data_IF_210701247149
#
_entry.id   IF_210701247149
#
_cell.length_a   1.000
_cell.length_b   1.000
_cell.length_c   1.000
_cell.angle_alpha   90.00
_cell.angle_beta   90.00
_cell.angle_gamma   90.00
#
_symmetry.space_group_name_H-M   'P 1'
#
loop_
_entity.id
_entity.type
_entity.pdbx_description
1 polymer ?
#
# COMPACT_ATOMS: atom_id res chain seq x y z
N UNK A 1 18.02 20.25 -6.76
CA UNK A 1 17.05 19.36 -8.05
C UNK A 1 15.52 19.48 -7.48
N UNK A 2 15.01 19.15 -8.75
CA UNK A 2 13.08 19.38 -8.55
C UNK A 2 12.88 18.00 -7.56
N UNK A 3 11.78 18.21 -7.06
CA UNK A 3 11.14 17.02 -6.35
C UNK A 3 11.46 15.78 -7.04
N UNK A 4 10.70 15.51 -8.65
CA UNK A 4 10.86 14.03 -9.42
C UNK A 4 12.48 13.93 -9.56
N UNK A 5 13.34 14.82 -9.89
CA UNK A 5 14.76 14.43 -10.03
C UNK A 5 15.13 14.22 -8.84
N UNK A 6 14.90 14.16 -7.77
CA UNK A 6 15.81 14.39 -6.59
C UNK A 6 15.28 12.48 -6.07
N UNK A 7 13.43 11.99 -6.78
CA UNK A 7 13.45 10.88 -5.99
C UNK A 7 13.90 10.03 -7.89
N UNK A 8 14.28 10.35 -8.82
CA UNK A 8 14.70 9.89 -9.91
C UNK A 8 16.07 9.44 -9.16
N UNK A 9 16.52 10.62 -8.97
CA UNK A 9 18.13 10.06 -8.77
C UNK A 9 18.46 9.50 -7.45
N UNK A 10 17.73 8.84 -6.52
CA UNK A 10 17.43 7.94 -5.08
C UNK A 10 17.47 6.78 -5.32
N UNK A 11 16.03 6.65 -6.47
CA UNK A 11 15.36 5.29 -7.50
C UNK A 11 16.64 4.52 -8.24
N UNK A 12 17.71 5.34 -8.81
CA UNK A 12 18.68 4.82 -9.49
C UNK A 12 20.10 4.62 -8.73
N UNK A 13 19.95 4.91 -7.70
CA UNK A 13 21.13 4.73 -6.72
C UNK A 13 22.05 5.67 -6.59
N UNK A 14 21.45 7.00 -6.70
CA UNK A 14 22.55 8.54 -6.84
C UNK A 14 22.23 9.32 -5.92
N UNK A 15 22.96 9.87 -4.99
CA UNK A 15 23.26 10.47 -3.82
C UNK A 15 22.26 11.96 -4.56
N UNK A 16 20.76 11.69 -3.85
CA UNK A 16 20.08 13.28 -4.39
C UNK A 16 20.50 14.20 -3.19
N UNK A 17 20.40 15.50 -3.40
CA UNK A 17 20.54 17.01 -2.76
C UNK A 17 20.33 16.99 -1.38
N UNK A 18 19.09 16.05 -1.38
CA UNK A 18 18.81 15.92 0.36
C UNK A 18 17.54 14.85 -0.01
N UNK A 19 17.45 13.83 1.48
CA UNK A 19 16.56 13.14 1.47
C UNK A 19 15.08 12.82 1.22
N UNK A 20 14.50 12.32 -0.12
CA UNK A 20 13.13 12.35 -0.70
C UNK A 20 12.25 11.97 0.44
N UNK A 21 11.18 12.57 0.46
CA UNK A 21 10.04 11.96 1.19
C UNK A 21 9.12 11.87 0.45
N UNK A 22 8.50 10.36 1.13
CA UNK A 22 6.89 10.18 0.24
C UNK A 22 5.89 10.36 1.75
N UNK A 23 4.68 11.23 1.47
CA UNK A 23 3.73 11.37 2.18
C UNK A 23 2.75 10.82 1.24
N UNK A 24 1.96 10.28 1.41
CA UNK A 24 0.54 9.60 0.96
C UNK A 24 0.60 9.16 -0.63
N UNK A 25 1.53 8.85 -1.20
CA UNK A 25 1.72 8.87 -2.56
C UNK A 25 1.32 7.37 -2.85
N UNK A 26 0.64 6.66 -2.03
CA UNK A 26 -0.05 5.29 -1.97
C UNK A 26 -0.89 5.08 -0.68
N UNK A 27 -1.59 3.57 -0.63
CA UNK A 27 -2.22 3.32 0.84
C UNK A 27 -1.35 3.12 1.82
N UNK A 28 0.03 2.55 1.54
CA UNK A 28 1.02 2.35 2.80
C UNK A 28 1.99 3.36 3.35
N UNK A 29 1.86 4.19 2.22
CA UNK A 29 2.63 5.74 2.83
C UNK A 29 1.66 6.85 3.09
N UNK A 30 0.36 6.45 3.33
CA UNK A 30 -0.57 7.54 3.47
C UNK A 30 -1.17 8.20 5.00
N UNK A 31 -1.70 8.85 5.61
CA UNK A 31 -2.23 9.20 7.07
C UNK A 31 -3.64 9.29 7.19
N UNK A 32 -3.92 8.39 8.56
CA UNK A 32 -5.31 8.55 8.82
C UNK A 32 -5.83 9.84 8.98
N UNK A 33 -7.01 10.47 8.29
CA UNK A 33 -7.53 11.96 8.14
C UNK A 33 -7.67 12.57 9.35
N UNK A 34 -7.58 11.57 10.70
CA UNK A 34 -7.70 13.05 11.50
C UNK A 34 -6.15 13.35 12.00
N UNK A 35 -5.48 12.40 11.72
CA UNK A 35 -4.17 13.00 12.27
C UNK A 35 -3.61 13.98 11.23
N UNK A 36 -4.11 13.85 9.50
CA UNK A 36 -3.43 14.45 8.66
C UNK A 36 -4.10 16.01 9.22
N UNK A 37 -6.07 16.25 9.87
CA UNK A 37 -6.35 17.18 9.86
C UNK A 37 -5.66 17.78 11.50
N UNK A 38 -5.15 17.15 12.19
CA UNK A 38 -4.15 17.98 13.54
C UNK A 38 -3.08 18.34 13.07
N UNK A 39 -2.31 17.44 12.15
CA UNK A 39 -1.14 17.96 11.57
C UNK A 39 -1.45 19.66 10.54
N UNK A 40 -2.19 19.75 10.17
CA UNK A 40 -2.64 21.16 9.55
C UNK A 40 -2.72 21.84 10.26
N UNK A 41 -3.40 21.35 11.47
CA UNK A 41 -3.81 22.48 12.27
C UNK A 41 -2.57 22.80 13.28
N UNK A 42 -1.76 21.97 13.50
CA UNK A 42 -0.44 22.44 14.18
C UNK A 42 0.44 22.71 13.38
N UNK A 43 0.59 22.98 12.14
CA UNK A 43 1.59 23.77 11.13
C UNK A 43 0.50 24.90 10.89
N UNK A 44 -0.72 25.47 11.01
CA UNK A 44 -1.24 26.76 10.87
C UNK A 44 -1.77 26.83 9.22
N UNK A 45 -2.28 25.75 9.04
CA UNK A 45 -2.36 25.28 7.58
C UNK A 45 -4.52 25.58 7.82
N UNK A 46 -4.91 26.30 6.63
CA UNK A 46 -6.42 25.50 6.84
C UNK A 46 -7.23 24.78 7.01
N UNK A 47 -7.96 24.96 8.75
CA UNK A 47 -8.65 24.11 8.77
C UNK A 47 -10.00 23.41 7.82
N UNK A 48 -10.09 22.56 7.29
CA UNK A 48 -11.01 22.18 5.85
C UNK A 48 -11.75 20.64 6.21
N UNK A 49 -12.55 20.12 5.89
CA UNK A 49 -12.97 18.84 5.48
C UNK A 49 -12.23 18.26 4.32
N UNK A 50 -11.50 17.08 4.42
CA UNK A 50 -10.74 16.47 4.34
C UNK A 50 -11.34 15.17 3.40
N UNK A 51 -10.98 14.96 2.35
CA UNK A 51 -11.55 13.59 1.46
C UNK A 51 -10.73 12.97 1.99
N UNK A 52 -11.80 11.53 2.39
CA UNK A 52 -11.42 10.47 2.29
C UNK A 52 -10.73 9.15 1.44
N UNK A 53 -9.65 9.32 0.44
CA UNK A 53 -9.30 9.52 -0.56
C UNK A 53 -8.89 7.20 -0.37
N UNK A 54 -8.61 6.73 0.72
CA UNK A 54 -9.01 5.41 1.03
C UNK A 54 -10.03 5.20 2.12
N UNK A 55 -10.87 4.70 2.08
CA UNK A 55 -11.78 4.38 3.30
C UNK A 55 -11.29 3.66 3.83
N UNK A 56 -11.19 2.53 3.11
CA UNK A 56 -10.89 1.03 4.17
C UNK A 56 -9.83 1.51 5.66
N UNK A 57 -8.82 1.93 5.41
CA UNK A 57 -7.35 2.52 5.95
C UNK A 57 -8.18 4.00 6.51
N UNK A 58 -9.25 4.61 6.39
CA UNK A 58 -9.38 6.06 6.67
C UNK A 58 -8.57 7.08 6.23
N UNK A 59 -7.76 7.05 5.35
CA UNK A 59 -6.75 7.56 4.88
C UNK A 59 -7.13 9.21 4.45
N UNK A 60 -6.81 10.27 4.75
CA UNK A 60 -7.36 11.35 4.30
C UNK A 60 -6.36 11.68 2.95
N UNK A 61 -7.08 12.59 1.74
CA UNK A 61 -6.29 13.16 1.14
C UNK A 61 -4.73 14.28 1.56
N UNK A 62 -4.05 13.73 1.11
CA UNK A 62 -2.95 14.77 1.35
C UNK A 62 -2.65 15.62 0.03
N UNK A 63 -3.70 17.06 0.39
CA UNK A 63 -3.57 18.24 -0.32
C UNK A 63 -2.03 19.10 -0.55
N UNK A 64 -1.66 19.60 -1.47
CA UNK A 64 -0.70 20.62 -2.04
C UNK A 64 0.25 20.94 -1.03
N UNK A 65 -0.82 21.88 0.21
CA UNK A 65 -0.11 22.74 0.75
C UNK A 65 0.51 22.10 2.11
N UNK A 66 -0.22 20.97 2.52
CA UNK A 66 0.51 19.78 3.22
C UNK A 66 1.71 19.64 2.71
N UNK A 67 1.74 18.94 1.42
CA UNK A 67 2.69 18.43 0.44
C UNK A 67 4.36 18.92 0.72
N UNK A 68 3.95 20.91 0.40
CA UNK A 68 4.49 21.87 0.51
C UNK A 68 5.12 21.80 2.21
N UNK A 69 4.47 21.90 2.78
CA UNK A 69 4.47 22.47 4.77
C UNK A 69 5.74 21.24 4.81
N UNK A 70 5.77 19.64 4.65
CA UNK A 70 6.58 18.83 4.76
C UNK A 70 7.58 18.38 3.76
N UNK A 71 7.73 19.10 2.65
CA UNK A 71 8.29 19.19 1.58
C UNK A 71 8.28 17.38 1.17
N UNK A 72 7.21 16.94 0.77
CA UNK A 72 6.91 15.93 0.11
C UNK A 72 7.20 15.90 -1.75
N UNK A 73 8.17 14.56 -1.48
CA UNK A 73 8.66 14.72 -3.29
C UNK A 73 7.98 14.13 -3.89
N UNK A 74 6.51 13.45 -3.68
CA UNK A 74 6.18 12.43 -4.31
C UNK A 74 4.43 12.32 -4.10
N UNK A 75 3.53 12.28 -5.09
CA UNK A 75 2.16 12.29 -5.51
C UNK A 75 1.57 10.90 -5.89
N UNK A 76 0.63 10.48 -5.66
CA UNK A 76 -0.18 9.28 -6.35
C UNK A 76 -0.82 9.60 -7.54
N UNK A 77 -0.75 9.01 -8.53
CA UNK A 77 -1.84 8.32 -9.67
C UNK A 77 -2.78 7.40 -8.92
N UNK A 78 -3.40 7.97 -8.24
CA UNK A 78 -4.81 6.91 -7.76
C UNK A 78 -5.88 6.11 -8.58
N UNK A 79 -6.20 5.60 -8.62
CA UNK A 79 -7.55 5.09 -9.39
C UNK A 79 -8.72 5.73 -8.93
N UNK A 80 -9.93 5.87 -9.89
CA UNK A 80 -10.91 6.19 -9.91
C UNK A 80 -11.60 6.17 -8.73
N UNK A 81 -11.31 4.33 -8.89
CA UNK A 81 -12.22 3.69 -7.75
C UNK A 81 -11.67 3.51 -6.49
N UNK A 82 -11.56 2.90 -5.56
CA UNK A 82 -11.36 2.25 -4.07
C UNK A 82 -11.06 0.98 -3.96
N UNK A 83 -10.22 0.60 -3.19
CA UNK A 83 -10.05 -0.86 -2.70
C UNK A 83 -11.74 -1.60 -2.57
N UNK A 84 -12.16 -0.71 -2.24
CA UNK A 84 -13.83 -0.96 -1.48
C UNK A 84 -15.01 -1.14 -2.49
N UNK A 85 -14.48 -1.04 -3.66
CA UNK A 85 -15.04 -0.71 -5.11
C UNK A 85 -16.17 0.61 -5.08
N UNK A 86 -16.16 1.46 -4.38
CA UNK A 86 -16.69 3.21 -4.50
C UNK A 86 -15.86 3.60 -5.70
N UNK A 87 -16.74 4.57 -6.26
CA UNK A 87 -15.79 5.45 -7.03
C UNK A 87 -15.77 7.20 -5.85
N UNK A 88 -14.75 7.60 -6.19
CA UNK A 88 -14.09 8.90 -5.85
C UNK A 88 -14.51 10.06 -6.30
N UNK A 89 -15.89 10.02 -6.34
CA UNK A 89 -16.74 11.02 -6.70
C UNK A 89 -17.69 11.66 -5.78
N UNK A 90 -18.57 12.15 -6.41
CA UNK A 90 -20.17 12.84 -5.57
C UNK A 90 -19.86 13.16 -4.27
N UNK A 91 -18.84 13.33 -3.32
CA UNK A 91 -18.24 13.93 -2.16
C UNK A 91 -19.39 13.88 -1.19
N UNK A 92 -19.73 13.49 -0.39
CA UNK A 92 -20.37 13.79 0.45
C UNK A 92 -19.66 13.92 2.36
N UNK A 93 -20.51 15.17 3.08
CA UNK A 93 -20.35 15.24 4.62
C UNK A 93 -20.02 13.87 5.36
N UNK A 94 -18.75 13.82 5.66
CA UNK A 94 -18.83 12.42 6.85
C UNK A 94 -18.20 12.76 7.73
N UNK A 95 -18.32 12.99 9.45
CA UNK A 95 -17.45 13.18 10.54
C UNK A 95 -16.99 11.76 11.18
N UNK A 96 -15.52 11.68 11.45
CA UNK A 96 -15.00 10.83 11.75
C UNK A 96 -15.45 10.82 13.28
N UNK A 97 -15.80 9.51 13.62
CA UNK A 97 -16.19 8.99 15.71
C UNK A 97 -15.70 10.38 16.14
N UNK A 98 -14.12 10.60 15.79
CA UNK A 98 -13.54 11.59 16.88
C UNK A 98 -13.87 13.40 16.50
N UNK A 99 -14.79 13.17 15.09
CA UNK A 99 -15.36 14.47 15.36
C UNK A 99 -14.72 15.07 14.15
N UNK A 100 -13.77 14.38 13.67
CA UNK A 100 -12.74 14.88 12.22
C UNK A 100 -13.57 15.33 11.36
N UNK A 101 -13.75 16.28 10.57
CA UNK A 101 -14.75 16.67 9.67
C UNK A 101 -14.14 16.36 8.14
N UNK A 102 -14.65 15.36 7.39
CA UNK A 102 -14.14 14.66 6.15
C UNK A 102 -15.22 14.49 5.18
N UNK A 103 -15.14 14.35 4.25
CA UNK A 103 -15.32 13.62 2.60
C UNK A 103 -15.65 12.19 2.78
N UNK A 104 -16.47 11.70 1.90
CA UNK A 104 -16.29 10.32 1.84
C UNK A 104 -17.13 10.44 0.29
N UNK A 105 -16.94 9.12 -0.34
CA UNK A 105 -17.35 9.28 -1.73
C UNK A 105 -18.90 9.26 -2.22
N UNK A 106 -19.37 9.54 -2.90
CA UNK A 106 -21.27 9.64 -2.72
C UNK A 106 -22.09 8.42 -2.78
N UNK A 107 -20.75 7.36 -3.36
CA UNK A 107 -21.43 5.89 -3.37
C UNK A 107 -21.36 5.16 -1.77
N UNK A 108 -20.74 5.61 -0.83
CA UNK A 108 -20.24 4.90 0.23
C UNK A 108 -21.68 4.83 1.13
N UNK A 109 -22.28 4.01 1.88
CA UNK A 109 -23.43 3.38 2.59
C UNK A 109 -22.90 2.29 3.79
N UNK A 110 -22.98 2.64 4.91
CA UNK A 110 -22.90 1.61 5.74
C UNK A 110 -24.05 1.97 6.79
N UNK A 111 -24.02 0.73 7.32
CA UNK A 111 -25.23 0.46 8.51
C UNK A 111 -24.59 0.45 9.58
N UNK A 112 -25.53 0.94 10.59
CA UNK A 112 -25.21 0.75 12.37
C UNK A 112 -25.62 -0.38 12.66
N UNK A 113 -24.71 -1.40 13.63
CA UNK A 113 -25.10 -2.69 14.37
C UNK A 113 -25.39 -2.53 15.25
N UNK A 114 -26.37 -3.54 16.17
CA UNK A 114 -26.70 -3.21 17.50
C UNK A 114 -25.72 -3.12 18.50
N UNK A 115 -24.02 -3.36 17.81
CA UNK A 115 -23.00 -2.74 18.38
C UNK A 115 -22.66 -1.15 18.81
N UNK A 116 -22.78 -1.11 17.82
CA UNK A 116 -22.42 0.55 17.50
C UNK A 116 -21.13 0.46 16.28
N UNK A 117 -20.69 -1.22 15.71
CA UNK A 117 -19.70 -0.85 14.48
C UNK A 117 -20.90 -0.73 13.15
N UNK A 118 -19.91 -0.13 12.25
CA UNK A 118 -20.03 0.50 11.02
C UNK A 118 -19.85 -1.13 9.81
N UNK A 119 -21.04 -1.22 9.25
CA UNK A 119 -21.29 -2.70 8.45
C UNK A 119 -21.43 -2.08 6.88
N UNK A 120 -20.17 -2.59 6.00
CA UNK A 120 -20.84 -2.11 4.57
C UNK A 120 -20.77 -3.03 3.72
N UNK A 121 -21.26 -3.02 2.79
CA UNK A 121 -21.85 -3.97 1.69
C UNK A 121 -20.47 -4.22 0.63
N UNK A 122 -20.86 -5.26 0.17
CA UNK A 122 -19.78 -5.37 -0.84
C UNK A 122 -19.74 -4.65 -2.03
N UNK A 123 -19.76 -3.75 -2.38
CA UNK A 123 -19.29 -2.46 -3.51
C UNK A 123 -20.71 -1.83 -3.59
N UNK A 124 -21.25 -1.62 -2.16
CA UNK A 124 -22.42 -0.92 -1.80
C UNK A 124 -23.28 -1.12 -2.29
N UNK A 125 -23.57 -2.74 -2.74
CA UNK A 125 -24.96 -3.21 -2.89
C UNK A 125 -25.52 -3.99 -1.85
N UNK A 126 -27.02 -3.06 -1.48
CA UNK A 126 -27.74 -3.47 -0.47
C UNK A 126 -28.27 -4.86 -0.73
N UNK A 127 -28.40 -5.55 -1.58
CA UNK A 127 -28.33 -6.84 -1.76
C UNK A 127 -27.62 -8.27 -1.95
N UNK A 128 -26.62 -7.85 -1.36
CA UNK A 128 -25.53 -8.65 -0.82
C UNK A 128 -25.29 -8.67 0.71
N UNK A 129 -24.19 -9.56 1.35
CA UNK A 129 -24.02 -9.56 2.30
C UNK A 129 -22.88 -8.29 2.85
N UNK A 130 -22.59 -7.91 4.00
CA UNK A 130 -21.94 -7.03 4.50
C UNK A 130 -20.34 -7.60 4.35
N UNK A 131 -19.48 -7.03 3.42
CA UNK A 131 -18.25 -7.04 3.53
C UNK A 131 -17.21 -6.78 4.35
N UNK A 132 -17.33 -5.78 4.95
CA UNK A 132 -16.27 -4.95 5.57
C UNK A 132 -17.16 -4.41 7.11
N UNK A 133 -16.50 -4.46 7.93
CA UNK A 133 -17.04 -3.93 9.17
C UNK A 133 -15.48 -2.61 10.00
N UNK A 134 -16.34 -1.91 10.48
CA UNK A 134 -15.21 -1.14 11.74
C UNK A 134 -15.53 -1.36 12.86
N UNK A 135 -15.52 -1.92 13.74
CA UNK A 135 -15.58 -2.04 15.41
C UNK A 135 -15.87 -0.25 16.08
N UNK A 136 -16.88 -0.19 16.76
CA UNK A 136 -17.59 1.12 17.29
C UNK A 136 -16.11 1.80 17.97
N UNK A 137 -15.52 2.88 17.20
CA UNK A 137 -14.60 3.40 17.99
C UNK A 137 -13.33 3.25 17.23
N UNK A 138 -13.00 2.23 16.20
CA UNK A 138 -12.03 1.97 15.05
C UNK A 138 -11.64 2.80 14.65
N UNK A 139 -10.68 2.87 13.94
CA UNK A 139 -10.12 4.29 12.83
C UNK A 139 -10.09 3.30 11.39
N UNK A 140 -10.11 2.16 11.47
CA UNK A 140 -10.04 1.68 9.93
C UNK A 140 -11.39 0.30 9.61
N UNK A 141 -11.35 0.07 8.47
CA UNK A 141 -12.64 -1.23 8.37
C UNK A 141 -11.89 -2.28 8.26
N UNK A 142 -12.12 -3.78 8.61
CA UNK A 142 -11.43 -5.07 8.32
C UNK A 142 -12.59 -5.75 7.97
N UNK A 143 -12.49 -6.53 6.66
CA UNK A 143 -12.60 -7.64 5.80
C UNK A 143 -13.84 -8.69 6.88
N UNK A 144 -14.90 -8.70 6.47
CA UNK A 144 -15.61 -9.79 7.46
C UNK A 144 -16.08 -11.09 6.11
N UNK A 145 -15.87 -12.31 6.95
CA UNK A 145 -16.54 -13.63 6.22
C UNK A 145 -17.64 -13.25 5.88
N UNK A 146 -18.12 -12.98 4.36
CA UNK A 146 -19.28 -12.99 3.31
C UNK A 146 -19.64 -14.31 2.76
N UNK A 147 -19.38 -15.21 2.19
CA UNK A 147 -19.16 -16.28 1.55
C UNK A 147 -20.88 -17.40 1.85
N UNK A 148 -21.20 -18.22 1.73
CA UNK A 148 -22.70 -18.98 2.44
C UNK A 148 -21.72 -19.81 2.84
N UNK A 149 -21.17 -20.95 2.37
CA UNK A 149 -20.51 -21.95 3.33
C UNK A 149 -18.82 -22.04 3.12
N UNK A 150 -18.57 -22.42 3.99
CA UNK A 150 -16.90 -23.21 4.41
C UNK A 150 -16.86 -23.15 3.56
N UNK A 151 -15.31 -23.53 2.65
CA UNK A 151 -14.67 -24.27 1.74
C UNK A 151 -14.24 -25.63 2.43
N UNK A 152 -14.73 -26.88 1.95
CA UNK A 152 -14.50 -28.16 2.61
C UNK A 152 -13.26 -28.59 1.74
N UNK A 153 -12.10 -28.69 2.69
CA UNK A 153 -11.12 -28.83 2.53
C UNK A 153 -10.36 -30.51 2.63
N UNK A 154 -11.80 -31.06 2.58
CA UNK A 154 -11.24 -32.83 2.56
C UNK A 154 -11.64 -33.24 1.07
N UNK A 155 -11.64 -32.18 0.30
CA UNK A 155 -11.67 -32.63 -1.38
C UNK A 155 -10.76 -32.86 -2.16
N UNK A 156 -10.74 -34.33 -2.88
CA UNK A 156 -9.36 -34.57 -3.79
C UNK A 156 -9.11 -32.81 -4.44
N UNK A 157 -7.78 -32.68 -4.75
CA UNK A 157 -7.34 -31.46 -5.64
C UNK A 157 -7.95 -31.71 -6.99
N UNK A 158 -8.07 -32.63 -7.60
CA UNK A 158 -8.45 -33.47 -9.00
C UNK A 158 -10.14 -32.41 -9.45
N UNK A 159 -10.65 -32.24 -8.52
CA UNK A 159 -12.43 -31.87 -8.36
C UNK A 159 -12.41 -30.07 -8.29
N UNK A 160 -11.24 -29.89 -7.66
CA UNK A 160 -11.29 -28.41 -7.65
C UNK A 160 -11.43 -27.46 -8.62
N UNK A 161 -12.12 -26.29 -8.69
CA UNK A 161 -12.68 -24.85 -10.20
C UNK A 161 -11.99 -24.14 -9.64
N UNK A 162 -10.49 -23.77 -9.82
CA UNK A 162 -10.27 -22.43 -9.23
C UNK A 162 -10.14 -21.38 -9.78
N UNK A 163 -10.33 -21.57 -11.62
CA UNK A 163 -10.62 -20.58 -12.01
C UNK A 163 -12.53 -20.40 -12.46
N UNK A 164 -13.57 -20.87 -11.97
CA UNK A 164 -14.76 -20.56 -11.43
C UNK A 164 -15.02 -19.97 -10.20
N UNK A 165 -14.15 -20.39 -9.27
CA UNK A 165 -14.22 -19.85 -8.17
C UNK A 165 -13.57 -18.54 -7.95
N UNK A 166 -12.72 -17.89 -9.13
CA UNK A 166 -12.19 -16.87 -8.47
C UNK A 166 -12.20 -15.82 -10.11
N UNK A 167 -13.25 -16.62 -10.74
CA UNK A 167 -13.89 -15.23 -12.14
C UNK A 167 -13.73 -13.93 -12.25
N UNK A 168 -14.43 -13.81 -11.26
CA UNK A 168 -15.13 -12.56 -10.97
C UNK A 168 -14.24 -11.46 -9.91
N UNK A 169 -13.17 -11.99 -9.33
CA UNK A 169 -12.22 -11.40 -8.94
C UNK A 169 -10.97 -10.41 -9.80
N UNK A 170 -10.71 -10.65 -10.76
CA UNK A 170 -9.76 -10.16 -11.44
C UNK A 170 -10.08 -9.63 -12.93
N UNK A 171 -10.65 -8.45 -12.84
CA UNK A 171 -11.13 -7.88 -13.87
C UNK A 171 -10.03 -6.91 -14.81
N UNK A 172 -10.40 -6.72 -15.97
CA UNK A 172 -9.48 -6.25 -17.30
C UNK A 172 -9.90 -4.66 -17.11
N UNK A 173 -8.96 -3.58 -16.62
CA UNK A 173 -9.75 -2.24 -16.80
C UNK A 173 -10.18 -2.01 -18.28
N UNK A 174 -10.88 -0.87 -17.82
CA UNK A 174 -11.83 -0.16 -18.59
C UNK A 174 -11.22 0.84 -19.60
N UNK A 175 -11.70 1.36 -20.82
CA UNK A 175 -11.88 2.38 -21.80
C UNK A 175 -11.84 3.56 -20.85
N UNK A 176 -12.53 3.59 -19.39
CA UNK A 176 -13.04 4.77 -18.67
C UNK A 176 -11.67 4.80 -18.02
N UNK A 177 -11.13 3.65 -17.02
CA UNK A 177 -10.25 3.71 -15.96
C UNK A 177 -9.19 4.68 -17.27
N UNK A 178 -8.73 4.05 -18.06
CA UNK A 178 -7.40 4.33 -19.04
C UNK A 178 -7.42 5.70 -19.78
N UNK A 179 -8.77 6.41 -19.87
CA UNK A 179 -9.04 7.93 -20.04
C UNK A 179 -8.44 8.65 -18.73
N UNK A 180 -9.27 8.04 -17.85
CA UNK A 180 -9.03 8.69 -16.05
C UNK A 180 -7.24 9.18 -15.74
N UNK A 181 -7.00 7.84 -16.12
CA UNK A 181 -5.31 7.70 -15.87
C UNK A 181 -4.27 8.75 -16.87
N UNK A 182 -4.58 8.92 -17.90
CA UNK A 182 -4.18 9.42 -19.10
C UNK A 182 -4.15 11.32 -18.90
N UNK A 183 -5.89 11.68 -18.27
CA UNK A 183 -5.82 12.92 -18.16
C UNK A 183 -5.22 13.16 -16.71
N UNK A 184 -4.99 12.36 -15.94
CA UNK A 184 -4.48 12.52 -14.15
C UNK A 184 -3.33 12.43 -14.68
N UNK A 185 -2.76 11.54 -14.93
CA UNK A 185 -0.94 11.46 -15.20
C UNK A 185 -0.66 12.85 -16.52
N UNK A 186 -1.35 13.12 -16.91
CA UNK A 186 -0.84 14.55 -17.45
C UNK A 186 -1.06 15.59 -16.44
N UNK A 187 -2.30 15.90 -16.13
CA UNK A 187 -2.15 16.82 -15.11
C UNK A 187 -1.07 17.36 -13.79
N UNK A 188 -0.56 15.72 -13.51
CA UNK A 188 0.10 15.67 -12.30
C UNK A 188 1.82 15.96 -13.04
N UNK A 189 1.77 15.25 -13.90
CA UNK A 189 2.83 15.60 -14.42
C UNK A 189 3.84 17.21 -15.23
N UNK A 190 2.90 17.56 -15.65
CA UNK A 190 3.16 18.60 -16.32
C UNK A 190 2.52 19.99 -15.16
N UNK A 191 2.01 19.88 -14.52
CA UNK A 191 1.24 21.06 -13.13
C UNK A 191 1.96 20.86 -11.95
N UNK A 192 3.02 19.81 -12.04
CA UNK A 192 3.84 19.49 -10.88
C UNK A 192 5.15 19.40 -10.85
N UNK A 193 6.27 19.55 -10.21
CA UNK A 193 7.18 18.62 -9.91
C UNK A 193 7.75 17.51 -8.95
N UNK A 194 6.49 17.15 -8.73
CA UNK A 194 6.47 16.42 -8.16
C UNK A 194 7.09 14.56 -8.78
N UNK A 195 7.74 13.71 -8.34
CA UNK A 195 7.32 12.41 -9.01
C UNK A 195 6.42 11.79 -8.60
N UNK A 196 5.88 10.66 -9.56
CA UNK A 196 4.56 10.23 -9.48
C UNK A 196 4.62 8.74 -9.31
N UNK A 197 3.59 8.45 -7.92
CA UNK A 197 3.87 6.81 -8.04
C UNK A 197 2.44 6.62 -8.67
N UNK A 198 2.50 5.34 -9.67
CA UNK A 198 1.03 4.64 -10.32
C UNK A 198 0.83 3.76 -9.36
N UNK A 199 -0.43 4.46 -9.06
CA UNK A 199 -1.04 3.12 -8.02
C UNK A 199 -2.34 2.20 -9.08
N UNK A 200 -1.45 1.18 -9.68
CA UNK A 200 -2.39 0.45 -10.39
C UNK A 200 -2.81 -0.58 -9.43
N UNK A 201 -1.91 -1.54 -8.73
CA UNK A 201 -2.20 -2.50 -7.99
C UNK A 201 -2.72 -3.55 -9.15
N UNK A 202 -3.34 -4.94 -8.20
CA UNK A 202 -3.80 -5.92 -9.49
C UNK A 202 -3.01 -7.02 -9.02
N UNK A 203 -1.80 -7.03 -8.86
CA UNK A 203 -1.25 -8.01 -8.00
C UNK A 203 -0.44 -8.56 -6.52
N UNK A 204 -1.33 -8.09 -6.14
CA UNK A 204 -1.77 -8.44 -4.91
C UNK A 204 -2.14 -10.34 -4.77
N UNK A 205 -0.93 -11.05 -5.26
CA UNK A 205 -1.42 -12.57 -5.25
C UNK A 205 -1.60 -12.86 -3.81
N UNK A 206 -2.53 -13.71 -3.63
CA UNK A 206 -2.89 -14.11 -2.03
C UNK A 206 -3.23 -13.50 -1.23
N UNK A 207 -2.44 -11.78 -1.35
CA UNK A 207 -2.98 -10.86 -0.41
C UNK A 207 -4.07 -11.16 0.29
N UNK A 208 -3.88 -11.14 1.82
CA UNK A 208 -4.87 -11.54 3.10
C UNK A 208 -6.15 -10.29 2.98
N UNK A 209 -6.13 -8.87 2.45
CA UNK A 209 -6.84 -8.27 2.40
C UNK A 209 -8.02 -8.59 0.92
N UNK A 210 -7.64 -9.22 0.12
CA UNK A 210 -8.55 -9.89 -1.32
C UNK A 210 -8.79 -11.22 -1.38
N UNK A 211 -8.22 -12.12 -0.71
CA UNK A 211 -8.32 -13.49 -0.51
C UNK A 211 -10.51 -13.71 0.02
N UNK A 212 -10.66 -13.34 1.34
CA UNK A 212 -12.18 -13.20 1.60
C UNK A 212 -12.73 -12.67 0.22
N UNK A 213 -12.37 -12.06 -0.80
CA UNK A 213 -13.04 -11.45 -1.85
C UNK A 213 -14.30 -10.26 -1.56
N UNK A 214 -13.11 -9.42 -0.82
CA UNK A 214 -14.51 -8.29 -0.49
C UNK A 214 -15.26 -7.78 -1.23
N UNK A 215 -14.80 -7.61 -2.91
CA UNK A 215 -15.64 -6.66 -4.26
C UNK A 215 -16.44 -8.38 -4.48
N UNK A 216 -16.19 -9.31 -4.14
CA UNK A 216 -17.14 -10.35 -4.98
C UNK A 216 -18.65 -10.61 -4.27
N UNK A 217 -19.62 -9.96 -4.15
CA UNK A 217 -20.86 -10.67 -4.20
C UNK A 217 -20.95 -12.12 -3.59
N UNK A 218 -20.34 -13.13 -3.78
CA UNK A 218 -20.79 -14.35 -3.79
C UNK A 218 -19.73 -14.91 -3.90
N UNK A 219 -18.26 -14.76 -2.74
CA UNK A 219 -16.99 -15.58 -2.79
C UNK A 219 -17.22 -16.69 -3.01
N UNK A 220 -16.45 -17.38 -4.11
CA UNK A 220 -16.35 -18.98 -4.12
C UNK A 220 -15.08 -19.58 -3.81
N UNK A 221 -14.90 -20.40 -3.63
CA UNK A 221 -13.44 -21.33 -3.52
C UNK A 221 -13.21 -21.27 -2.29
N UNK A 222 -11.75 -21.15 -2.12
CA UNK A 222 -10.93 -20.94 -0.62
C UNK A 222 -10.78 -19.33 -0.12
N UNK A 223 -11.77 -18.74 0.47
CA UNK A 223 -11.69 -18.00 1.12
C UNK A 223 -10.85 -16.86 2.30
N UNK A 224 -11.02 -18.15 3.58
CA UNK A 224 -10.37 -17.92 4.55
C UNK A 224 -9.29 -18.15 4.49
N UNK A 225 -8.42 -17.20 5.36
CA UNK A 225 -6.90 -16.63 5.51
C UNK A 225 -6.20 -18.11 5.95
N UNK A 226 -6.92 -18.88 6.95
CA UNK A 226 -6.40 -20.24 7.29
C UNK A 226 -6.09 -21.18 6.16
N UNK A 227 -7.67 -21.45 5.67
CA UNK A 227 -7.57 -22.56 4.43
C UNK A 227 -6.82 -22.13 3.71
N UNK A 228 -6.70 -20.90 3.20
CA UNK A 228 -6.08 -20.31 1.81
C UNK A 228 -4.53 -20.62 2.15
N UNK A 229 -3.71 -20.92 3.64
CA UNK A 229 -2.70 -20.47 4.03
C UNK A 229 -2.09 -22.34 4.22
N UNK A 230 -3.39 -22.84 4.35
CA UNK A 230 -3.19 -24.59 4.06
C UNK A 230 -3.17 -25.29 2.56
N UNK A 231 -4.01 -24.30 1.94
CA UNK A 231 -4.43 -25.14 0.58
C UNK A 231 -2.55 -24.40 -0.09
N UNK A 232 -1.48 -23.81 0.36
CA UNK A 232 -0.46 -23.83 -0.35
C UNK A 232 0.16 -25.34 -0.40
N UNK A 233 -0.17 -26.21 0.93
CA UNK A 233 0.44 -27.37 1.56
C UNK A 233 -0.43 -28.18 0.47
N UNK A 234 -1.65 -28.28 0.53
CA UNK A 234 -2.41 -29.22 0.13
C UNK A 234 -3.08 -29.13 -1.34
N UNK A 235 -3.41 -27.81 -1.72
CA UNK A 235 -3.92 -27.93 -3.21
C UNK A 235 -2.76 -26.14 -3.73
N UNK A 236 -1.35 -26.77 -4.20
CA UNK A 236 -0.47 -26.41 -4.94
C UNK A 236 -0.88 -25.71 -6.26
N UNK A 237 -1.51 -26.88 -6.74
CA UNK A 237 -2.15 -26.63 -8.49
C UNK A 237 -3.15 -25.42 -8.19
N UNK A 238 -3.94 -25.78 -7.36
CA UNK A 238 -5.29 -24.67 -7.38
C UNK A 238 -4.69 -23.52 -7.26
N UNK A 239 -4.11 -23.13 -6.09
CA UNK A 239 -2.92 -21.80 -5.90
C UNK A 239 -2.47 -21.04 -6.95
N UNK A 240 -2.04 -21.98 -7.82
CA UNK A 240 -0.85 -22.09 -8.95
C UNK A 240 -1.91 -21.29 -10.29
N UNK A 241 -2.91 -21.89 -10.41
CA UNK A 241 -4.30 -21.75 -11.68
C UNK A 241 -4.93 -20.42 -10.68
N UNK A 242 -5.18 -20.08 -9.72
CA UNK A 242 -5.61 -18.81 -9.39
C UNK A 242 -4.35 -17.81 -9.66
N UNK A 243 -3.43 -17.86 -9.08
CA UNK A 243 -2.03 -17.11 -9.77
C UNK A 243 -1.60 -16.65 -11.28
N UNK A 244 -2.18 -18.00 -11.90
CA UNK A 244 -1.67 -17.81 -13.46
C UNK A 244 -2.78 -16.47 -13.91
N UNK A 245 -3.86 -16.62 -13.51
CA UNK A 245 -5.42 -15.71 -13.89
C UNK A 245 -5.04 -14.97 -13.57
N UNK A 246 -4.51 -14.46 -12.33
CA UNK A 246 -4.37 -12.52 -12.05
C UNK A 246 -3.73 -12.72 -12.72
N UNK A 247 -2.34 -13.07 -12.81
CA UNK A 247 -1.09 -12.52 -13.51
C UNK A 247 -1.17 -12.03 -15.21
N UNK A 248 -2.25 -13.06 -16.07
CA UNK A 248 -2.84 -12.45 -17.09
C UNK A 248 -3.01 -11.57 -17.47
N UNK A 249 -4.11 -11.34 -16.31
CA UNK A 249 -4.89 -10.13 -16.07
C UNK A 249 -4.21 -8.87 -15.82
N UNK A 250 -3.04 -9.33 -15.08
CA UNK A 250 -2.46 -8.03 -14.44
C UNK A 250 -1.29 -7.37 -15.67
N UNK A 251 -0.85 -8.37 -16.53
CA UNK A 251 -0.29 -8.00 -17.58
C UNK A 251 -1.17 -7.31 -18.68
N UNK A 252 -2.74 -7.80 -19.11
CA UNK A 252 -3.13 -6.52 -20.00
C UNK A 252 -3.60 -5.63 -19.40
N UNK A 253 -3.44 -5.83 -17.71
CA UNK A 253 -3.73 -3.86 -17.27
C UNK A 253 -2.55 -3.39 -17.04
N UNK A 254 -1.69 -4.01 -17.07
CA UNK A 254 0.15 -2.85 -17.26
C UNK A 254 -0.18 -2.14 -18.98
N UNK A 255 -0.30 -3.33 -19.85
CA UNK A 255 -0.14 -2.60 -21.21
C UNK A 255 -1.19 -1.57 -21.79
N UNK A 256 -2.73 -2.15 -20.90
CA UNK A 256 -3.67 -0.29 -21.05
C UNK A 256 -2.97 0.35 -20.25
N UNK A 257 -2.65 0.55 -18.44
CA UNK A 257 -1.98 1.57 -18.52
C UNK A 257 -0.88 2.55 -18.82
N UNK A 258 0.09 1.44 -19.25
CA UNK A 258 1.29 1.95 -20.08
C UNK A 258 1.10 3.12 -21.42
N UNK A 259 -0.21 2.62 -22.03
CA UNK A 259 -0.47 3.16 -23.12
C UNK A 259 -1.10 5.02 -22.60
N UNK A 260 -2.16 4.70 -21.38
CA UNK A 260 -2.25 5.89 -20.80
C UNK A 260 -1.33 6.75 -20.40
N UNK A 261 -0.88 6.19 -19.43
CA UNK A 261 0.31 7.24 -19.07
C UNK A 261 1.67 7.48 -19.17
N UNK A 262 2.35 6.44 -20.09
CA UNK A 262 3.62 6.55 -20.44
C UNK A 262 4.38 6.76 -19.64
N UNK A 263 5.51 7.58 -19.66
CA UNK A 263 6.51 7.84 -18.67
C UNK A 263 6.29 9.07 -18.33
N UNK A 264 4.80 9.42 -17.92
CA UNK A 264 4.92 10.21 -16.67
C UNK A 264 4.98 9.79 -15.68
N UNK A 265 4.38 8.48 -15.24
CA UNK A 265 5.04 8.10 -13.92
C UNK A 265 6.67 7.40 -13.69
N UNK A 266 7.16 7.53 -12.25
CA UNK A 266 8.76 6.78 -12.17
C UNK A 266 8.27 5.77 -11.62
N UNK A 267 7.51 5.33 -10.67
CA UNK A 267 7.20 4.33 -10.34
C UNK A 267 6.06 3.34 -10.14
N UNK A 268 5.65 2.18 -10.44
CA UNK A 268 4.27 1.57 -10.49
C UNK A 268 4.35 0.36 -9.47
N UNK A 269 3.57 1.12 -8.69
CA UNK A 269 2.63 0.10 -7.57
C UNK A 269 2.45 -1.20 -7.51
N UNK A 270 3.31 -2.85 -7.77
CA UNK A 270 2.78 -4.24 -8.00
C UNK A 270 2.01 -4.74 -7.05
N UNK A 271 2.52 -4.99 -5.69
CA UNK A 271 1.79 -5.93 -4.74
C UNK A 271 1.93 -5.02 -3.40
N UNK A 272 1.10 -5.55 -2.58
CA UNK A 272 0.85 -5.51 -1.19
C UNK A 272 0.88 -6.66 -0.43
N UNK A 273 0.87 -7.92 -0.91
CA UNK A 273 0.94 -8.70 -0.04
C UNK A 273 2.14 -8.85 0.37
N UNK A 274 1.52 -9.46 1.67
CA UNK A 274 2.21 -9.57 3.25
C UNK A 274 2.80 -10.96 3.33
N UNK A 275 4.25 -11.50 3.32
CA UNK A 275 4.66 -12.46 3.66
C UNK A 275 5.10 -12.60 5.06
N UNK A 276 5.50 -11.95 5.82
CA UNK A 276 5.91 -11.69 7.16
C UNK A 276 4.92 -11.58 8.10
N UNK A 277 5.19 -12.11 9.75
CA UNK A 277 4.76 -11.81 10.79
C UNK A 277 6.10 -11.22 11.22
N UNK A 278 5.71 -10.74 12.50
CA UNK A 278 6.91 -10.44 13.58
C UNK A 278 7.72 -10.89 13.83
N UNK A 279 7.87 -12.33 13.79
CA UNK A 279 8.84 -13.70 14.08
C UNK A 279 9.48 -14.24 12.73
N UNK A 280 9.25 -13.94 11.01
CA UNK A 280 9.60 -14.72 10.25
C UNK A 280 8.15 -14.69 9.71
N UNK A 281 8.36 -15.29 8.65
CA UNK A 281 7.62 -15.45 7.15
C UNK A 281 6.28 -16.30 7.54
N UNK A 282 5.07 -16.60 7.08
CA UNK A 282 3.75 -16.98 6.72
C UNK A 282 4.06 -18.64 6.17
N UNK A 283 5.31 -18.73 5.40
CA UNK A 283 5.18 -19.89 4.81
C UNK A 283 6.96 -20.54 4.61
N UNK A 284 7.46 -21.47 3.92
CA UNK A 284 8.86 -21.59 3.23
C UNK A 284 8.97 -20.70 2.65
N UNK A 285 9.96 -20.34 2.08
CA UNK A 285 10.93 -20.11 0.85
C UNK A 285 10.54 -20.97 -0.05
N UNK A 286 10.67 -22.38 -0.20
CA UNK A 286 10.05 -23.06 -1.30
C UNK A 286 9.00 -22.70 -1.43
N UNK A 287 8.18 -22.77 -0.85
CA UNK A 287 6.57 -22.19 -1.09
C UNK A 287 6.50 -20.52 -2.13
N UNK A 288 7.25 -20.26 -1.53
CA UNK A 288 7.25 -18.94 -1.93
C UNK A 288 7.95 -19.17 -3.34
N UNK A 289 8.99 -19.61 -3.62
CA UNK A 289 10.21 -19.73 -4.92
C UNK A 289 9.14 -20.67 -5.84
N UNK A 290 8.48 -21.60 -5.38
CA UNK A 290 7.26 -22.61 -6.40
C UNK A 290 6.15 -21.55 -6.57
N UNK A 291 5.63 -21.06 -5.59
CA UNK A 291 4.11 -20.16 -6.12
C UNK A 291 4.50 -19.14 -6.38
N UNK A 292 4.63 -17.74 -5.91
CA UNK A 292 4.79 -16.64 -6.10
C UNK A 292 5.92 -15.96 -6.99
N UNK A 293 7.26 -16.12 -7.10
CA UNK A 293 8.46 -15.74 -6.95
C UNK A 293 8.34 -16.12 -8.75
N UNK A 294 7.70 -17.00 -9.16
CA UNK A 294 7.48 -16.94 -11.14
C UNK A 294 6.50 -16.15 -11.88
N UNK A 295 5.56 -15.31 -11.02
CA UNK A 295 4.45 -14.69 -11.26
C UNK A 295 5.10 -13.14 -10.86
N UNK A 296 5.35 -13.23 -9.90
CA UNK A 296 6.30 -11.74 -9.65
C UNK A 296 7.74 -11.58 -10.51
N UNK A 297 7.93 -12.40 -10.82
CA UNK A 297 8.95 -12.24 -12.05
C UNK A 297 8.60 -11.89 -13.30
N UNK A 298 7.45 -12.41 -13.47
CA UNK A 298 7.04 -12.41 -15.06
C UNK A 298 6.52 -10.75 -14.95
N UNK A 299 5.69 -10.36 -14.26
CA UNK A 299 5.21 -9.02 -14.15
C UNK A 299 5.95 -8.27 -14.24
N UNK A 300 7.18 -8.20 -13.41
CA UNK A 300 8.46 -7.45 -12.77
C UNK A 300 9.21 -7.39 -13.94
N UNK A 301 9.44 -8.59 -15.15
CA UNK A 301 10.00 -8.31 -16.07
C UNK A 301 9.76 -7.71 -17.29
N UNK A 302 8.03 -8.01 -17.53
CA UNK A 302 7.26 -7.21 -18.07
C UNK A 302 7.10 -5.60 -17.99
N UNK A 303 7.26 -5.23 -16.95
CA UNK A 303 7.57 -3.59 -16.39
C UNK A 303 8.96 -2.94 -16.75
N UNK A 304 10.07 -3.72 -16.64
CA UNK A 304 11.15 -3.39 -17.13
C UNK A 304 11.65 -3.59 -18.22
N UNK A 305 11.32 -4.37 -19.26
CA UNK A 305 11.47 -4.11 -21.13
C UNK A 305 10.63 -3.61 -21.12
N UNK A 306 9.87 -3.34 -21.31
CA UNK A 306 8.16 -2.28 -21.93
C UNK A 306 8.06 -0.87 -21.10
N UNK A 307 8.79 -0.31 -20.19
CA UNK A 307 8.76 0.86 -19.86
C UNK A 307 10.00 0.98 -18.46
N UNK A 308 9.93 2.72 -18.65
CA UNK A 308 11.70 3.13 -17.68
C UNK A 308 11.09 3.06 -16.14
N UNK A 309 9.68 2.71 -15.89
CA UNK A 309 9.39 2.22 -14.56
C UNK A 309 10.06 1.79 -13.44
N UNK A 310 10.11 1.72 -12.23
CA UNK A 310 10.36 0.95 -11.21
C UNK A 310 9.61 0.31 -10.30
N UNK A 311 9.49 -1.02 -10.16
CA UNK A 311 8.55 -1.78 -9.10
C UNK A 311 8.75 -2.00 -8.25
N UNK A 312 7.95 -1.10 -7.23
CA UNK A 312 7.16 -0.67 -5.95
C UNK A 312 6.43 -2.35 -5.25
N UNK A 313 7.31 -2.73 -4.54
CA UNK A 313 6.94 -3.68 -3.79
C UNK A 313 6.36 -3.75 -1.83
N UNK A 314 5.27 -4.22 -1.34
CA UNK A 314 4.74 -3.64 -0.11
C UNK A 314 4.83 -5.40 0.61
N UNK A 315 5.40 -5.53 1.55
CA UNK A 315 5.51 -6.39 1.87
C UNK A 315 5.59 -6.23 3.55
N UNK A 316 4.61 -6.38 4.73
CA UNK A 316 5.06 -6.27 6.14
C UNK A 316 5.89 -7.39 6.73
N UNK A 317 6.20 -7.01 7.71
CA UNK A 317 7.17 -8.36 8.67
C UNK A 317 8.25 -8.50 8.69
N UNK A 318 8.84 -9.59 9.15
CA UNK A 318 10.29 -9.93 8.87
C UNK A 318 10.37 -11.25 7.83
N UNK A 319 10.74 -10.44 6.62
CA UNK A 319 10.58 -10.79 5.34
C UNK A 319 12.30 -11.09 4.89
N UNK A 320 13.07 -11.07 6.13
CA UNK A 320 14.76 -11.35 5.73
C UNK A 320 14.83 -12.37 4.88
N UNK A 321 14.52 -13.53 4.78
CA UNK A 321 14.51 -14.51 4.32
C UNK A 321 13.87 -14.58 2.75
N UNK A 322 13.28 -13.69 2.39
CA UNK A 322 13.27 -13.18 0.97
C UNK A 322 14.51 -12.52 -0.12
N UNK A 323 14.34 -12.05 0.71
CA UNK A 323 15.05 -10.41 0.26
C UNK A 323 15.71 -10.80 -1.32
N UNK A 324 16.76 -12.41 -1.29
CA UNK A 324 17.14 -12.53 -2.06
C UNK A 324 16.45 -13.11 -3.44
N UNK A 325 14.82 -13.66 -3.03
CA UNK A 325 13.96 -13.88 -3.99
C UNK A 325 13.60 -13.00 -4.53
N UNK A 326 12.83 -11.67 -3.79
CA UNK A 326 12.39 -10.50 -4.32
C UNK A 326 13.31 -9.72 -5.15
N UNK A 327 14.25 -9.87 -5.08
CA UNK A 327 15.21 -9.26 -5.83
C UNK A 327 15.60 -10.10 -7.14
N UNK A 328 15.91 -11.52 -7.25
CA UNK A 328 15.78 -11.84 -8.21
C UNK A 328 14.67 -11.90 -9.26
N UNK A 329 12.90 -11.71 -8.32
CA UNK A 329 12.14 -12.00 -9.24
C UNK A 329 12.19 -10.30 -9.61
N UNK A 330 12.41 -9.51 -9.56
CA UNK A 330 13.08 -8.01 -10.28
C UNK A 330 12.02 -7.17 -9.66
N UNK A 331 12.03 -6.61 -8.13
CA UNK A 331 11.66 -6.24 -7.21
C UNK A 331 12.60 -4.82 -7.56
N UNK A 332 12.15 -3.28 -7.49
CA UNK A 332 13.14 -2.51 -7.50
C UNK A 332 13.05 -2.12 -5.80
N UNK A 333 11.94 -1.05 -5.39
CA UNK A 333 11.86 -0.56 -4.36
C UNK A 333 11.07 -1.53 -3.50
N UNK A 334 11.28 -1.50 -2.41
CA UNK A 334 11.00 -2.29 -0.97
C UNK A 334 10.34 -1.52 0.20
N UNK A 335 8.81 -2.01 0.48
CA UNK A 335 8.31 -1.33 1.45
C UNK A 335 7.80 -2.45 2.20
N UNK A 336 7.63 -2.12 3.65
CA UNK A 336 7.80 -0.82 4.17
C UNK A 336 9.30 -1.13 5.19
N UNK A 337 10.02 -2.03 4.85
CA UNK A 337 11.55 -1.99 5.74
C UNK A 337 11.07 -2.38 7.34
N UNK A 338 10.70 -3.31 7.42
CA UNK A 338 10.01 -3.70 8.71
C UNK A 338 11.14 -3.15 9.67
N UNK A 339 11.74 -2.52 10.39
CA UNK A 339 13.02 -2.78 11.28
C UNK A 339 12.39 -3.39 12.83
N UNK A 340 11.16 -2.54 13.06
CA UNK A 340 10.57 -3.46 14.16
C UNK A 340 10.33 -4.81 14.40
N UNK A 341 10.29 -5.88 13.07
CA UNK A 341 10.13 -7.20 13.56
C UNK A 341 11.79 -7.60 13.70
N UNK A 342 11.61 -8.49 14.45
CA UNK A 342 12.35 -9.74 15.06
C UNK A 342 13.67 -9.06 15.30
N UNK A 343 14.45 -8.57 16.17
CA UNK A 343 16.05 -8.71 16.99
C UNK A 343 16.38 -10.32 17.49
N UNK A 344 17.35 -11.07 17.23
CA UNK A 344 18.76 -10.48 16.69
C UNK A 344 19.01 -10.43 14.75
N UNK A 345 17.88 -11.31 14.63
CA UNK A 345 17.63 -11.59 13.19
C UNK A 345 16.86 -10.77 12.57
N UNK A 346 16.41 -10.19 12.60
CA UNK A 346 15.37 -8.74 12.48
C UNK A 346 16.30 -8.13 10.82
N UNK A 347 15.07 -7.01 10.42
CA UNK A 347 15.47 -6.12 8.95
C UNK A 347 16.35 -4.57 10.12
N UNK A 348 17.42 -5.48 9.85
CA UNK A 348 18.90 -4.67 10.66
C UNK A 348 18.87 -3.35 9.77
N UNK A 349 19.05 -2.00 9.77
CA UNK A 349 18.92 -0.99 8.40
C UNK A 349 20.66 -0.97 7.89
N UNK A 350 21.65 -0.89 9.34
CA UNK A 350 22.82 -1.09 8.76
C UNK A 350 22.77 -2.27 7.89
N UNK A 351 22.69 -3.82 8.11
CA UNK A 351 22.81 -4.70 7.44
C UNK A 351 22.28 -5.06 5.74
N UNK A 352 20.93 -4.05 6.20
CA UNK A 352 20.35 -4.32 4.54
C UNK A 352 21.04 -3.41 4.04
N UNK A 353 21.30 -2.40 4.38
CA UNK A 353 21.84 -1.25 3.79
C UNK A 353 23.36 -1.61 3.09
N UNK A 354 24.27 -2.47 3.98
CA UNK A 354 25.24 -3.42 3.35
C UNK A 354 25.28 -4.28 2.65
N UNK A 355 24.19 -5.02 2.67
CA UNK A 355 24.18 -6.50 1.84
C UNK A 355 23.03 -6.18 0.61
N UNK A 356 22.16 -4.73 0.73
CA UNK A 356 20.94 -5.04 -0.41
C UNK A 356 21.23 -3.64 -1.26
N UNK A 357 21.90 -2.73 -0.12
CA UNK A 357 21.90 -1.05 -1.04
C UNK A 357 22.05 -0.68 -1.84
N UNK A 358 22.65 -1.58 -3.36
CA UNK A 358 22.59 -1.63 -4.38
C UNK A 358 21.74 -2.38 -4.93
N UNK A 359 21.08 -3.32 -4.43
CA UNK A 359 19.88 -3.79 -5.25
C UNK A 359 18.46 -3.37 -4.92
N UNK A 360 17.88 -2.65 -3.99
CA UNK A 360 17.17 -2.33 -3.36
C UNK A 360 17.23 -0.40 -2.93
N UNK A 361 15.69 0.00 -3.78
CA UNK A 361 15.42 1.53 -3.41
C UNK A 361 14.41 1.10 -1.71
N UNK A 362 15.04 1.68 -0.50
CA UNK A 362 14.54 1.25 0.68
C UNK A 362 13.42 1.84 0.79
N UNK A 363 12.31 1.71 0.92
CA UNK A 363 10.85 2.85 1.01
C UNK A 363 10.28 2.83 2.02
N UNK A 364 10.65 3.87 3.04
CA UNK A 364 10.04 3.39 4.48
C UNK A 364 11.12 3.03 5.21
N UNK A 365 10.75 2.62 6.61
CA UNK A 365 11.47 2.29 7.98
C UNK A 365 12.06 3.74 8.29
N UNK A 366 11.76 4.86 8.23
CA UNK A 366 12.07 5.78 8.81
C UNK A 366 12.16 5.98 10.43
N UNK A 367 10.79 5.82 10.79
CA UNK A 367 10.48 5.62 12.55
C UNK A 367 9.35 4.48 12.64
N UNK A 368 9.45 3.60 13.64
CA UNK A 368 8.23 2.55 14.32
C UNK A 368 6.70 3.23 14.25
N UNK A 369 5.89 2.83 13.72
CA UNK A 369 4.87 3.21 13.76
C UNK A 369 4.02 2.73 14.67
N UNK A 370 4.79 1.67 15.55
CA UNK A 370 3.68 0.88 16.32
C UNK A 370 3.99 1.25 17.76
N UNK A 371 5.29 1.91 18.57
CA UNK A 371 5.78 1.90 19.66
C UNK A 371 6.20 3.95 19.24
N UNK A 372 7.51 4.12 18.77
CA UNK A 372 7.85 5.39 18.83
C UNK A 372 7.15 6.82 18.54
N UNK A 373 6.72 6.44 16.88
CA UNK A 373 5.79 7.52 16.62
C UNK A 373 4.21 8.00 17.55
N UNK A 374 3.87 6.84 17.69
CA UNK A 374 2.64 7.14 18.28
C UNK A 374 2.72 7.20 20.31
N UNK A 375 3.83 6.61 20.49
CA UNK A 375 3.97 6.89 22.48
C UNK A 375 5.59 7.32 22.74
N UNK A 376 6.80 7.62 21.20
CA UNK A 376 7.33 7.90 22.48
C UNK A 376 7.22 9.54 22.27
N UNK A 377 8.65 10.21 22.76
CA UNK A 377 8.70 11.48 23.12
C UNK A 377 9.27 12.35 21.47
N UNK A 378 8.95 13.65 21.43
CA UNK A 378 9.84 13.91 19.95
C UNK A 378 10.97 13.56 20.07
N UNK A 379 11.42 14.05 21.09
CA UNK A 379 12.99 13.74 20.98
C UNK A 379 13.53 11.82 20.48
N UNK A 380 13.05 10.72 21.04
CA UNK A 380 12.96 9.92 20.99
C UNK A 380 12.79 9.48 19.14
N UNK A 381 11.95 10.03 18.74
CA UNK A 381 11.24 10.21 17.57
C UNK A 381 12.36 10.92 16.23
N UNK A 382 13.32 11.95 17.04
CA UNK A 382 14.21 12.70 16.11
C UNK A 382 15.46 12.02 16.30
N UNK A 383 15.89 10.58 16.87
CA UNK A 383 16.80 10.23 17.47
C UNK A 383 16.82 8.73 16.28
N UNK A 384 15.70 8.21 16.34
CA UNK A 384 15.58 7.59 15.67
C UNK A 384 15.82 7.50 14.10
N UNK A 385 14.66 8.69 14.15
CA UNK A 385 14.67 9.21 12.28
C UNK A 385 16.12 9.80 11.93
N UNK A 386 17.03 10.17 12.48
CA UNK A 386 18.15 10.68 12.54
C UNK A 386 19.02 9.53 12.28
N UNK A 387 19.12 8.31 13.07
CA UNK A 387 19.84 7.42 13.25
C UNK A 387 19.27 6.38 11.30
N UNK A 388 18.01 6.39 11.16
CA UNK A 388 17.71 5.49 9.85
C UNK A 388 17.97 6.73 8.75
N UNK A 389 17.68 7.99 8.04
CA UNK A 389 17.89 8.59 7.53
C UNK A 389 19.78 8.91 7.67
N UNK A 390 20.67 8.78 8.04
CA UNK A 390 21.95 8.57 8.20
C UNK A 390 22.55 7.05 7.93
N UNK A 391 21.93 6.24 8.21
CA UNK A 391 22.27 5.02 7.28
C UNK A 391 22.14 4.91 6.01
N UNK A 392 20.27 4.87 5.68
CA UNK A 392 19.62 4.22 4.81
C UNK A 392 19.92 5.98 3.26
N UNK A 393 20.30 7.05 3.54
CA UNK A 393 19.94 7.81 2.46
C UNK A 393 21.59 7.90 1.56
N UNK A 394 22.76 7.57 2.49
CA UNK A 394 23.91 7.41 2.03
C UNK A 394 23.96 6.74 0.56
N UNK A 395 24.44 7.67 -0.35
CA UNK A 395 24.24 6.48 -2.12
C UNK A 395 23.36 6.76 -2.75
N UNK A 396 21.80 7.00 -2.13
CA UNK A 396 20.68 6.95 -2.77
C UNK A 396 20.28 5.39 -2.63
N UNK A 397 19.09 5.29 -3.16
CA UNK A 397 18.92 3.76 -2.64
C UNK A 397 17.60 4.30 -1.19
N UNK A 398 17.00 5.10 -1.30
CA UNK A 398 16.48 5.79 0.31
C UNK A 398 15.58 6.51 -0.34
N UNK A 399 14.48 6.22 -0.46
CA UNK A 399 12.89 7.37 0.08
C UNK A 399 12.36 6.91 1.52
N UNK A 400 12.42 8.17 2.37
CA UNK A 400 11.63 8.44 3.45
C UNK A 400 9.99 8.40 3.53
N UNK A 401 9.89 7.73 4.68
CA UNK A 401 8.33 7.22 4.79
C UNK A 401 8.93 6.77 6.20
N UNK A 402 7.40 6.51 7.24
CA UNK A 402 7.30 5.58 8.32
C UNK A 402 7.30 4.30 7.81
N UNK A 403 7.43 3.52 8.82
CA UNK A 403 7.60 2.11 8.54
C UNK A 403 6.18 1.81 7.59
N UNK A 404 4.92 2.24 8.07
CA UNK A 404 3.69 2.38 7.50
C UNK A 404 2.72 3.45 7.56
N UNK A 405 1.64 3.47 7.05
CA UNK A 405 0.67 4.54 6.99
C UNK A 405 0.80 4.75 8.48
N UNK A 406 0.53 6.33 9.03
CA UNK A 406 0.62 6.82 10.13
C UNK A 406 -0.73 6.75 10.22
N UNK A 407 -1.37 6.12 11.62
CA UNK A 407 -2.47 5.90 12.49
C UNK A 407 -2.68 7.17 12.89
N UNK A 408 -4.09 6.82 13.71
CA UNK A 408 -5.27 7.97 14.19
C UNK A 408 -4.49 8.58 15.27
N UNK A 409 -4.05 7.71 16.11
CA UNK A 409 -3.50 7.84 17.75
C UNK A 409 -1.85 8.64 17.51
N UNK A 410 -1.27 9.38 16.80
CA UNK A 410 -0.09 9.69 16.69
C UNK A 410 -0.27 10.91 16.61
N UNK A 411 0.69 11.56 17.78
CA UNK A 411 0.56 13.20 18.25
C UNK A 411 1.44 14.07 17.03
N UNK A 412 0.97 15.47 16.74
CA UNK A 412 0.95 15.91 15.57
C UNK A 412 2.87 16.50 15.94
N UNK A 413 2.92 16.50 17.19
CA UNK A 413 4.43 16.95 17.64
C UNK A 413 5.01 15.97 17.45
N UNK A 414 5.14 14.65 17.62
CA UNK A 414 6.12 13.84 16.81
C UNK A 414 6.21 13.86 15.43
N UNK A 415 5.08 13.72 14.31
CA UNK A 415 4.63 14.02 13.13
C UNK A 415 6.28 15.32 12.90
N UNK A 416 6.02 16.09 13.36
CA UNK A 416 6.65 17.35 13.73
C UNK A 416 8.14 17.38 13.51
N UNK A 417 8.69 16.64 14.48
CA UNK A 417 9.67 16.46 15.03
C UNK A 417 10.41 15.66 14.21
N UNK A 418 9.55 14.40 13.34
CA UNK A 418 10.40 13.23 12.05
C UNK A 418 10.06 14.19 11.08
N UNK A 419 9.44 15.34 10.98
CA UNK A 419 9.62 15.51 9.22
C UNK A 419 11.06 16.89 9.37
N UNK A 420 10.97 17.36 10.52
CA UNK A 420 12.05 18.81 10.94
C UNK A 420 13.33 17.84 10.89
N UNK A 421 13.61 16.59 11.18
CA UNK A 421 14.62 15.92 11.33
C UNK A 421 14.99 15.45 9.93
N UNK A 422 14.09 14.74 9.44
CA UNK A 422 15.02 14.59 7.83
C UNK A 422 15.37 15.71 7.28
N UNK A 423 14.33 16.85 7.54
CA UNK A 423 14.54 18.03 6.18
C UNK A 423 15.88 18.96 7.03
N UNK A 424 16.26 18.44 8.71
CA UNK A 424 17.38 19.00 9.01
C UNK A 424 17.11 20.74 9.28
N UNK A 425 15.51 21.04 9.24
CA UNK A 425 14.96 22.65 9.23
C UNK A 425 13.76 22.34 9.56
N UNK A 426 13.22 23.56 10.36
CA UNK A 426 11.58 23.56 11.00
C UNK A 426 10.93 24.21 9.69
N UNK A 427 9.68 23.05 10.17
CA UNK A 427 8.60 23.10 9.13
C UNK A 427 7.52 23.99 9.10
N UNK A 428 7.41 25.11 10.58
CA UNK A 428 6.62 26.08 10.80
C UNK A 428 7.05 27.82 10.38
#
# INVERSE_FOLDING_TARGET
>A
MTSRERVIAAINHRQPDHCPIDLGSNGQTGMNASTVYRLRKALGLDERRLKLVEPFQMLGEIEEDLLKAVHSDLVGLWNAGNMMGFCQDGWKPFDMDDGTPTYIGGGFEYDVNEKGDKMVWCCGDRSSKYAYCMPRGGSFFDNIDHFDEPFDMDQDEEDLTPLEDWKDDFQVCTDEDARYWEEESRRLYEGTDYAIMGVLGGAGLGDAAFVPGPMAKNPKGIRRIQDWLTAHALYPDYINAVFDMQTEVMLKNLEIYKQAVGERIQVVWISGTDFGTQNGLFMSKDTFRTLYKPHYKKINDWVHRNTGWKTFFHSCGCINDLLDDLWESGVDCLNPVQFSAMEPKGMSPKRLKEEYGDKFTFWGGGVDTQRVLPFGTPDEVREQVAERVRILNQGGGYIFNPIHNVVANVPEENLIAMYETVLGEKIR
#
